data_IF_436450464889
#
_entry.id   IF_436450464889
#
_cell.length_a   1.000
_cell.length_b   1.000
_cell.length_c   1.000
_cell.angle_alpha   90.00
_cell.angle_beta   90.00
_cell.angle_gamma   90.00
#
_symmetry.space_group_name_H-M   'P 1'
#
loop_
_entity.id
_entity.type
_entity.pdbx_description
1 polymer ?
#
# COMPACT_ATOMS: atom_id res chain seq x y z
N UNK A 1 -58.44 -7.44 57.07
CA UNK A 1 -56.86 -7.21 56.93
C UNK A 1 -55.85 -8.50 56.02
N UNK A 2 -56.66 -9.74 56.09
CA UNK A 2 -56.53 -10.86 55.54
C UNK A 2 -56.38 -10.69 54.03
N UNK A 3 -57.31 -10.42 53.65
CA UNK A 3 -57.58 -9.67 52.36
C UNK A 3 -57.07 -8.70 51.28
N UNK A 4 -56.63 -8.10 51.85
CA UNK A 4 -55.59 -7.13 51.44
C UNK A 4 -54.00 -7.48 51.76
N UNK A 5 -53.71 -8.36 52.32
CA UNK A 5 -52.58 -8.82 52.18
C UNK A 5 -52.24 -9.76 50.85
N UNK A 6 -53.10 -11.10 50.88
CA UNK A 6 -53.73 -12.01 49.74
C UNK A 6 -53.86 -11.18 48.43
N UNK A 7 -54.75 -9.93 47.96
CA UNK A 7 -54.48 -9.14 47.04
C UNK A 7 -53.05 -8.46 47.01
N UNK A 8 -52.42 -8.26 48.14
CA UNK A 8 -51.22 -7.69 47.64
C UNK A 8 -50.19 -8.68 47.29
N UNK A 9 -49.81 -9.56 47.70
CA UNK A 9 -49.70 -10.35 47.60
C UNK A 9 -49.64 -11.19 45.84
N UNK A 10 -50.71 -11.32 45.52
CA UNK A 10 -51.44 -11.68 44.07
C UNK A 10 -50.52 -10.89 43.10
N UNK A 11 -50.83 -9.09 43.13
CA UNK A 11 -50.36 -8.48 42.43
C UNK A 11 -48.72 -8.42 42.67
N UNK A 12 -48.20 -8.59 43.63
CA UNK A 12 -46.73 -8.89 43.62
C UNK A 12 -46.28 -9.67 42.67
N UNK A 13 -46.95 -10.77 42.60
CA UNK A 13 -46.44 -11.82 41.89
C UNK A 13 -46.88 -11.71 40.16
N UNK A 14 -47.93 -10.93 39.99
CA UNK A 14 -48.19 -10.65 38.80
C UNK A 14 -46.91 -9.86 37.86
N UNK A 15 -46.57 -8.70 38.59
CA UNK A 15 -45.37 -7.94 38.45
C UNK A 15 -43.95 -8.73 38.19
N UNK A 16 -44.01 -9.66 39.04
CA UNK A 16 -42.77 -10.53 39.04
C UNK A 16 -42.48 -10.94 37.85
N UNK A 17 -43.54 -11.69 37.75
CA UNK A 17 -44.08 -12.45 36.23
C UNK A 17 -44.08 -11.49 35.14
N UNK A 18 -44.67 -10.68 34.54
CA UNK A 18 -44.75 -9.53 33.98
C UNK A 18 -43.46 -8.94 34.09
N UNK A 19 -42.65 -8.65 34.84
CA UNK A 19 -40.34 -8.48 34.87
C UNK A 19 -40.40 -9.57 33.97
N UNK A 20 -40.29 -10.79 34.62
CA UNK A 20 -39.76 -11.73 34.15
C UNK A 20 -39.76 -11.93 32.56
N UNK A 21 -41.14 -11.95 31.78
CA UNK A 21 -41.55 -11.94 30.43
C UNK A 21 -40.88 -10.92 29.72
N UNK A 22 -40.93 -9.81 30.31
CA UNK A 22 -40.06 -8.26 29.38
C UNK A 22 -38.65 -8.42 29.45
N UNK A 23 -38.43 -9.10 30.57
CA UNK A 23 -36.73 -9.35 30.64
C UNK A 23 -36.05 -10.08 29.58
N UNK A 24 -36.70 -11.32 29.04
CA UNK A 24 -36.80 -12.58 28.39
C UNK A 24 -36.97 -12.06 26.74
N UNK A 25 -38.02 -11.22 26.87
CA UNK A 25 -37.98 -10.64 25.69
C UNK A 25 -36.93 -9.67 25.09
N UNK A 26 -36.36 -8.94 25.95
CA UNK A 26 -35.41 -7.80 25.68
C UNK A 26 -34.51 -8.44 25.45
N UNK A 27 -33.88 -9.66 26.01
CA UNK A 27 -33.09 -10.84 26.14
C UNK A 27 -33.21 -11.30 24.56
N UNK A 28 -33.92 -11.46 24.20
CA UNK A 28 -34.85 -12.80 23.08
C UNK A 28 -34.27 -11.52 21.83
N UNK A 29 -35.38 -10.17 21.99
CA UNK A 29 -34.52 -9.20 21.19
C UNK A 29 -33.29 -8.83 20.72
N UNK A 30 -32.45 -8.39 21.40
CA UNK A 30 -31.30 -8.18 21.79
C UNK A 30 -30.08 -9.32 21.06
N UNK A 31 -30.54 -10.74 21.42
CA UNK A 31 -29.98 -11.88 20.90
C UNK A 31 -30.52 -11.96 19.11
N UNK A 32 -31.81 -11.92 18.80
CA UNK A 32 -31.85 -11.87 17.20
C UNK A 32 -31.70 -10.57 16.42
N UNK A 33 -31.55 -9.24 16.72
CA UNK A 33 -31.36 -8.48 16.11
C UNK A 33 -29.35 -7.98 16.15
N UNK A 34 -29.15 -7.74 17.59
CA UNK A 34 -28.34 -6.71 17.90
C UNK A 34 -26.85 -8.03 17.33
N UNK A 35 -27.32 -9.25 17.46
CA UNK A 35 -26.04 -10.26 17.34
C UNK A 35 -25.52 -10.03 16.04
N UNK A 36 -26.74 -10.34 15.11
CA UNK A 36 -26.59 -10.67 13.52
C UNK A 36 -26.11 -9.25 12.86
N UNK A 37 -26.67 -7.81 13.85
CA UNK A 37 -26.27 -6.39 12.93
C UNK A 37 -24.16 -6.25 13.33
N UNK A 38 -24.38 -7.06 14.58
CA UNK A 38 -23.23 -6.48 14.61
C UNK A 38 -22.08 -7.44 13.82
N UNK A 39 -22.86 -8.71 14.02
CA UNK A 39 -21.69 -9.60 12.48
C UNK A 39 -21.51 -9.03 11.34
N UNK A 40 -22.80 -8.31 10.82
CA UNK A 40 -22.60 -7.29 9.73
C UNK A 40 -22.13 -6.25 9.48
N UNK A 41 -21.77 -5.47 10.38
CA UNK A 41 -20.96 -4.19 10.74
C UNK A 41 -19.50 -4.36 10.71
N UNK A 42 -18.86 -5.81 11.38
CA UNK A 42 -17.57 -6.23 11.29
C UNK A 42 -17.11 -6.82 9.89
N UNK A 43 -18.49 -7.75 9.00
CA UNK A 43 -18.05 -7.99 7.69
C UNK A 43 -17.88 -6.68 7.00
N UNK A 44 -18.24 -5.77 7.51
CA UNK A 44 -18.31 -4.64 6.52
C UNK A 44 -17.00 -4.17 6.47
N UNK A 45 -16.63 -3.94 7.95
CA UNK A 45 -14.78 -3.23 8.10
C UNK A 45 -13.90 -4.09 7.70
N UNK A 46 -14.27 -5.61 7.92
CA UNK A 46 -12.99 -6.30 6.96
C UNK A 46 -13.20 -6.22 5.75
N UNK A 47 -13.74 -6.27 4.98
CA UNK A 47 -14.70 -5.60 3.40
C UNK A 47 -13.72 -4.45 3.14
N UNK A 48 -13.23 -3.53 4.30
CA UNK A 48 -12.99 -1.93 4.04
C UNK A 48 -11.47 -2.28 4.30
N UNK A 49 -11.14 -3.20 4.97
CA UNK A 49 -9.91 -3.23 5.27
C UNK A 49 -9.08 -3.96 4.25
N UNK A 50 -9.66 -4.97 3.11
CA UNK A 50 -9.12 -5.72 2.40
C UNK A 50 -9.42 -6.79 2.63
N UNK A 51 -9.67 -7.32 3.47
CA UNK A 51 -9.68 -8.42 4.17
C UNK A 51 -10.23 -9.05 3.46
N UNK A 52 -10.53 -10.86 3.17
CA UNK A 52 -11.34 -11.74 2.68
C UNK A 52 -12.14 -11.94 3.73
N UNK A 53 -13.33 -12.43 3.09
CA UNK A 53 -14.36 -12.75 4.68
C UNK A 53 -14.15 -14.62 4.96
N UNK A 54 -13.33 -14.88 4.46
CA UNK A 54 -13.64 -16.68 4.40
C UNK A 54 -14.53 -18.10 4.57
N UNK A 55 -14.81 -18.66 4.54
CA UNK A 55 -15.37 -19.55 4.07
C UNK A 55 -16.88 -20.01 4.78
N UNK A 56 -16.97 -19.24 6.35
CA UNK A 56 -17.39 -19.65 7.21
C UNK A 56 -18.25 -18.86 7.91
N UNK A 57 -18.60 -17.96 7.36
CA UNK A 57 -19.90 -16.89 7.64
C UNK A 57 -21.13 -17.62 7.79
N UNK A 58 -21.55 -18.19 8.88
CA UNK A 58 -22.87 -18.66 8.93
C UNK A 58 -23.94 -17.37 9.56
N UNK A 59 -24.53 -16.47 8.73
CA UNK A 59 -25.94 -15.99 9.62
C UNK A 59 -26.85 -16.69 10.41
N UNK A 60 -26.88 -16.70 11.17
CA UNK A 60 -28.28 -16.84 12.07
C UNK A 60 -28.60 -15.33 12.52
N UNK A 61 -29.87 -15.62 12.08
CA UNK A 61 -31.45 -14.23 12.19
C UNK A 61 -32.09 -14.38 11.63
N UNK A 62 -33.03 -13.25 11.90
CA UNK A 62 -33.94 -12.94 10.80
C UNK A 62 -33.85 -13.32 8.97
N UNK A 63 -34.83 -13.74 8.27
CA UNK A 63 -34.65 -13.42 6.51
C UNK A 63 -33.91 -12.58 6.04
N UNK A 64 -34.44 -10.90 6.84
CA UNK A 64 -34.21 -10.06 6.23
C UNK A 64 -32.61 -9.82 6.56
N UNK A 65 -31.99 -9.72 7.64
CA UNK A 65 -31.04 -9.67 8.20
C UNK A 65 -29.94 -10.75 7.13
N UNK A 66 -30.33 -12.27 6.82
CA UNK A 66 -29.84 -13.39 6.78
C UNK A 66 -29.73 -12.85 5.08
N UNK A 67 -30.28 -12.07 4.22
CA UNK A 67 -30.28 -11.99 3.02
C UNK A 67 -29.44 -11.11 2.71
N UNK A 68 -29.25 -9.56 3.44
CA UNK A 68 -28.17 -8.85 3.54
C UNK A 68 -26.88 -9.07 3.76
N UNK A 69 -26.79 -10.59 4.58
CA UNK A 69 -25.38 -10.68 4.66
C UNK A 69 -24.99 -11.55 3.20
N UNK A 70 -25.70 -12.41 3.06
CA UNK A 70 -25.78 -13.35 1.83
C UNK A 70 -25.28 -12.30 0.72
N UNK A 71 -25.89 -11.34 0.51
CA UNK A 71 -25.31 -10.18 -0.52
C UNK A 71 -23.74 -9.55 -0.62
N UNK A 72 -23.87 -9.28 1.01
CA UNK A 72 -22.22 -8.72 1.44
C UNK A 72 -21.13 -10.12 1.18
N UNK A 73 -21.69 -11.17 0.83
CA UNK A 73 -20.37 -12.60 1.08
C UNK A 73 -20.37 -12.38 -0.58
N UNK A 74 -21.80 -11.93 -1.53
CA UNK A 74 -21.40 -12.31 -2.84
C UNK A 74 -20.84 -11.02 -3.55
N UNK A 75 -21.01 -9.78 -2.73
CA UNK A 75 -20.37 -8.47 -2.73
C UNK A 75 -18.50 -9.22 -2.70
N UNK A 76 -17.89 -9.43 -1.76
CA UNK A 76 -17.04 -9.63 -1.33
C UNK A 76 -16.17 -10.63 -2.26
N UNK A 77 -17.21 -11.54 -2.73
CA UNK A 77 -16.56 -13.09 -3.48
C UNK A 77 -16.62 -12.22 -5.07
N UNK A 78 -17.43 -11.50 -5.09
CA UNK A 78 -17.37 -10.83 -6.69
C UNK A 78 -16.28 -9.56 -6.91
N UNK A 79 -15.67 -8.82 -5.99
CA UNK A 79 -14.78 -7.95 -5.73
C UNK A 79 -13.51 -9.05 -5.79
N UNK A 80 -13.11 -9.91 -5.22
CA UNK A 80 -12.16 -10.76 -4.86
C UNK A 80 -11.79 -10.98 -6.27
N UNK A 81 -12.80 -11.85 -6.73
CA UNK A 81 -13.13 -12.18 -8.66
C UNK A 81 -12.45 -11.35 -9.67
N UNK A 82 -12.88 -10.18 -9.81
CA UNK A 82 -12.56 -8.72 -10.32
C UNK A 82 -10.91 -8.04 -10.00
N UNK A 83 -10.67 -8.45 -9.01
CA UNK A 83 -9.25 -8.31 -8.40
C UNK A 83 -8.37 -9.00 -9.38
N UNK A 84 -8.20 -10.75 -9.23
CA UNK A 84 -8.06 -11.67 -9.67
C UNK A 84 -7.97 -11.85 -11.18
N UNK A 85 -9.52 -11.10 -12.00
CA UNK A 85 -9.01 -10.79 -13.10
C UNK A 85 -8.24 -9.94 -13.16
N UNK A 86 -8.75 -8.49 -13.07
CA UNK A 86 -7.32 -7.36 -13.04
C UNK A 86 -5.97 -8.20 -13.46
N UNK A 87 -5.43 -8.62 -11.93
CA UNK A 87 -4.08 -9.51 -11.83
C UNK A 87 -3.89 -10.32 -12.77
N UNK A 88 -4.69 -11.22 -13.38
CA UNK A 88 -4.66 -12.43 -14.29
C UNK A 88 -3.84 -11.43 -15.88
N UNK A 89 -4.89 -10.31 -16.12
CA UNK A 89 -4.78 -9.57 -17.51
C UNK A 89 -3.85 -8.67 -16.95
N UNK A 90 -3.36 -8.03 -16.32
CA UNK A 90 -1.55 -7.28 -15.91
C UNK A 90 -0.66 -7.79 -16.61
N UNK A 91 -0.57 -9.64 -16.08
CA UNK A 91 0.27 -10.35 -16.44
C UNK A 91 0.42 -10.76 -17.42
N UNK A 92 -0.86 -11.37 -18.22
CA UNK A 92 -1.26 -11.41 -19.09
C UNK A 92 -0.68 -10.51 -20.53
N UNK A 93 -0.46 -9.67 -20.35
CA UNK A 93 -0.65 -8.29 -21.26
C UNK A 93 1.27 -7.69 -20.60
N UNK A 94 2.00 -7.86 -19.90
CA UNK A 94 3.27 -8.02 -19.32
C UNK A 94 4.22 -8.93 -19.90
N UNK A 95 3.42 -10.03 -20.31
CA UNK A 95 4.41 -10.94 -21.29
C UNK A 95 4.28 -10.79 -22.37
N UNK A 96 2.95 -10.65 -22.53
CA UNK A 96 2.68 -10.02 -24.47
C UNK A 96 3.49 -9.09 -24.92
N UNK A 97 3.81 -7.78 -23.94
CA UNK A 97 4.75 -6.81 -24.47
C UNK A 97 6.32 -7.49 -24.36
N UNK A 98 6.34 -8.13 -23.15
CA UNK A 98 8.27 -8.71 -23.27
C UNK A 98 8.50 -9.27 -24.65
N UNK A 99 7.49 -9.86 -24.75
CA UNK A 99 8.26 -10.24 -26.40
C UNK A 99 8.43 -9.61 -27.84
N UNK A 100 7.67 -8.60 -28.03
CA UNK A 100 8.05 -7.33 -28.87
C UNK A 100 9.25 -6.70 -28.82
N UNK A 101 9.60 -6.68 -27.28
CA UNK A 101 9.88 -5.40 -27.05
C UNK A 101 11.90 -6.10 -27.02
N UNK A 102 11.72 -7.67 -26.39
CA UNK A 102 13.11 -8.52 -26.80
C UNK A 102 13.49 -7.99 -28.10
N UNK A 103 12.50 -8.36 -29.35
CA UNK A 103 12.89 -8.68 -30.45
C UNK A 103 13.25 -7.26 -30.89
N UNK A 104 12.55 -5.54 -30.47
CA UNK A 104 13.09 -4.76 -30.80
C UNK A 104 14.18 -4.46 -30.25
N UNK A 105 14.57 -4.72 -29.03
CA UNK A 105 16.25 -4.49 -28.75
C UNK A 105 16.86 -5.19 -29.34
N UNK A 106 16.97 -6.25 -29.86
CA UNK A 106 17.96 -7.29 -30.94
C UNK A 106 17.83 -6.50 -31.93
N UNK A 107 17.29 -6.61 -32.55
CA UNK A 107 17.70 -5.57 -33.94
C UNK A 107 18.05 -4.09 -33.42
N UNK A 108 17.88 -3.52 -32.37
CA UNK A 108 18.85 -2.27 -31.85
C UNK A 108 20.01 -2.68 -32.26
N UNK A 109 20.47 -3.51 -31.13
CA UNK A 109 21.38 -4.10 -30.85
C UNK A 109 22.51 -4.51 -32.34
N UNK A 110 21.61 -5.20 -33.20
CA UNK A 110 22.69 -5.76 -34.25
C UNK A 110 22.88 -4.59 -35.21
N UNK A 111 21.70 -3.79 -35.46
CA UNK A 111 22.29 -2.36 -35.54
C UNK A 111 23.32 -1.60 -35.06
N UNK A 112 23.16 -1.70 -33.79
CA UNK A 112 24.62 -0.99 -32.91
C UNK A 112 25.75 -1.49 -33.34
N UNK A 113 26.11 -3.04 -33.67
CA UNK A 113 26.90 -3.50 -33.65
C UNK A 113 27.34 -3.83 -35.27
N UNK A 114 26.91 -2.79 -36.02
CA UNK A 114 26.85 -2.68 -37.18
C UNK A 114 26.67 -4.09 -38.44
N UNK A 115 26.15 -4.78 -37.81
CA UNK A 115 25.58 -6.61 -38.33
C UNK A 115 24.85 -6.43 -40.19
N UNK A 116 24.42 -5.47 -39.97
CA UNK A 116 23.80 -5.04 -41.52
C UNK A 116 24.37 -3.91 -42.63
N UNK A 117 25.75 -3.58 -41.56
CA UNK A 117 26.38 -2.80 -42.17
C UNK A 117 26.84 -1.21 -41.44
N UNK A 118 28.05 -0.36 -41.83
CA UNK A 118 28.19 1.11 -41.26
C UNK A 118 27.18 1.31 -41.41
N UNK A 119 26.89 2.36 -39.95
CA UNK A 119 25.57 3.43 -39.78
C UNK A 119 26.59 4.49 -39.93
N UNK A 120 26.06 5.84 -40.39
CA UNK A 120 26.48 7.02 -40.49
C UNK A 120 26.59 8.08 -39.15
N UNK A 121 26.52 8.60 -38.56
CA UNK A 121 27.14 9.74 -37.48
C UNK A 121 25.35 9.63 -36.57
N UNK A 122 24.55 10.02 -38.01
CA UNK A 122 23.52 10.65 -37.60
C UNK A 122 22.79 9.06 -37.31
N UNK A 123 22.67 7.81 -37.79
CA UNK A 123 21.99 6.97 -37.62
C UNK A 123 22.44 6.20 -36.26
N UNK A 124 23.92 6.60 -35.95
CA UNK A 124 24.30 5.87 -34.71
C UNK A 124 23.41 6.58 -33.68
N UNK A 125 23.26 7.89 -34.09
CA UNK A 125 22.71 8.78 -32.95
C UNK A 125 20.93 8.21 -32.15
N UNK A 126 20.77 8.12 -33.70
CA UNK A 126 18.91 7.36 -33.82
C UNK A 126 19.15 5.99 -33.01
N UNK A 127 19.71 4.79 -33.54
CA UNK A 127 19.85 3.83 -32.81
C UNK A 127 20.04 3.96 -31.08
N UNK A 128 21.60 4.52 -30.82
CA UNK A 128 21.15 5.34 -29.43
C UNK A 128 19.99 5.48 -28.62
N UNK A 129 19.38 6.48 -29.11
CA UNK A 129 18.07 6.82 -28.66
C UNK A 129 16.80 5.82 -28.74
N UNK A 130 17.01 4.80 -29.57
CA UNK A 130 16.00 3.59 -30.03
C UNK A 130 16.23 2.69 -29.12
N UNK A 131 17.55 1.94 -28.55
CA UNK A 131 17.57 1.09 -27.48
C UNK A 131 17.57 1.76 -26.03
N UNK A 132 18.15 3.30 -25.57
CA UNK A 132 17.25 3.75 -24.45
C UNK A 132 16.29 3.84 -24.16
N UNK A 133 15.03 4.20 -25.51
CA UNK A 133 14.06 4.06 -25.16
C UNK A 133 13.16 2.61 -25.13
N UNK A 134 13.93 1.72 -25.62
CA UNK A 134 13.11 0.00 -25.63
C UNK A 134 13.92 -0.37 -24.20
N UNK A 135 14.97 0.15 -23.73
CA UNK A 135 15.45 -0.22 -22.21
C UNK A 135 14.47 0.05 -21.42
N UNK A 136 14.27 1.65 -21.48
CA UNK A 136 13.95 2.33 -20.27
C UNK A 136 12.12 1.18 -20.52
N UNK A 137 11.45 1.43 -21.60
CA UNK A 137 10.14 0.60 -21.94
C UNK A 137 9.94 -0.54 -21.18
N UNK A 138 11.40 -1.55 -21.56
CA UNK A 138 11.25 -3.03 -20.24
C UNK A 138 10.99 -2.82 -19.17
N UNK A 139 12.33 -1.50 -18.40
CA UNK A 139 11.76 -1.16 -17.02
C UNK A 139 10.63 -1.08 -16.51
N UNK A 140 9.45 -0.15 -17.43
CA UNK A 140 8.27 0.08 -16.91
C UNK A 140 7.81 -0.96 -17.09
N UNK A 141 7.59 -1.71 -18.12
CA UNK A 141 6.82 -3.37 -17.79
C UNK A 141 7.14 -3.95 -17.05
N UNK A 142 8.67 -4.50 -16.26
CA UNK A 142 9.43 -5.05 -15.02
C UNK A 142 8.23 -4.44 -14.08
N UNK A 143 8.68 -3.36 -13.79
CA UNK A 143 7.93 -2.43 -12.61
C UNK A 143 6.38 -2.74 -12.71
N UNK A 144 5.67 -2.31 -13.57
CA UNK A 144 4.39 -3.04 -13.85
C UNK A 144 3.93 -4.44 -13.11
N UNK A 145 4.27 -5.34 -14.05
CA UNK A 145 4.71 -6.74 -13.21
C UNK A 145 4.72 -7.22 -12.07
N UNK A 146 5.84 -6.18 -11.43
CA UNK A 146 6.01 -6.13 -9.98
C UNK A 146 5.09 -5.87 -9.16
N UNK A 147 4.74 -4.56 -9.34
CA UNK A 147 3.43 -3.82 -8.67
C UNK A 147 2.73 -5.18 -8.48
N UNK A 148 1.95 -5.41 -9.53
CA UNK A 148 0.84 -5.95 -9.64
C UNK A 148 1.18 -7.73 -8.83
N UNK A 149 2.66 -8.14 -9.00
CA UNK A 149 2.91 -9.52 -8.20
C UNK A 149 3.11 -9.36 -6.75
N UNK A 150 3.17 -8.19 -6.16
CA UNK A 150 3.10 -7.74 -5.00
C UNK A 150 1.94 -7.38 -4.43
N UNK A 151 0.60 -6.73 -5.39
CA UNK A 151 -0.64 -6.73 -4.97
C UNK A 151 -1.47 -8.20 -5.08
N UNK A 152 -1.05 -9.21 -5.38
CA UNK A 152 -1.31 -10.68 -5.88
C UNK A 152 -1.00 -11.44 -4.62
N UNK A 153 0.07 -11.05 -4.00
CA UNK A 153 0.74 -12.09 -2.61
C UNK A 153 -0.40 -11.80 -1.73
N UNK A 154 -1.30 -12.61 -0.78
CA UNK A 154 -2.12 -12.93 0.09
C UNK A 154 -1.58 -12.41 1.41
N UNK A 155 -2.23 -12.49 2.62
CA UNK A 155 -1.70 -11.42 4.06
C UNK A 155 -0.89 -11.54 3.87
N UNK A 156 0.13 -9.95 4.32
CA UNK A 156 1.31 -10.00 4.21
C UNK A 156 1.36 -10.21 5.70
N UNK A 157 2.71 -11.34 6.11
CA UNK A 157 3.06 -11.63 7.38
C UNK A 157 4.05 -10.49 7.90
N UNK A 158 3.66 -9.74 9.16
CA UNK A 158 4.45 -8.97 9.31
C UNK A 158 5.03 -9.14 10.74
N UNK A 159 6.95 -9.29 10.33
CA UNK A 159 7.76 -9.51 11.40
C UNK A 159 8.08 -8.42 11.89
N UNK A 160 8.97 -8.62 13.06
CA UNK A 160 9.90 -7.11 13.34
C UNK A 160 11.65 -7.19 12.70
N UNK A 161 11.26 -5.85 11.73
CA UNK A 161 12.25 -5.42 10.97
C UNK A 161 13.11 -4.83 11.36
N UNK A 162 14.86 -4.62 11.68
CA UNK A 162 16.31 -3.87 11.70
C UNK A 162 16.12 -3.00 10.41
N UNK A 163 15.76 -1.84 10.52
CA UNK A 163 15.52 -0.75 9.69
C UNK A 163 17.32 -0.67 9.12
N UNK A 164 18.18 -0.25 9.98
CA UNK A 164 19.42 -0.08 9.38
C UNK A 164 19.95 -0.92 8.15
N UNK A 165 19.78 -2.31 8.35
CA UNK A 165 20.27 -2.71 6.57
C UNK A 165 19.79 -2.68 6.15
N UNK A 166 18.40 -2.29 6.12
CA UNK A 166 17.32 -1.79 4.58
C UNK A 166 18.37 -0.51 4.13
N UNK A 167 17.72 0.25 5.05
CA UNK A 167 18.57 1.47 4.52
C UNK A 167 19.97 1.77 3.68
N UNK A 168 20.97 1.04 4.59
CA UNK A 168 22.19 0.65 3.75
C UNK A 168 22.25 0.08 2.87
N UNK A 169 21.69 -1.07 2.17
CA UNK A 169 20.97 -1.89 1.02
C UNK A 169 20.54 -0.54 0.17
N UNK A 170 19.65 0.34 0.30
CA UNK A 170 19.46 1.45 -0.51
C UNK A 170 20.49 2.31 -0.66
N UNK A 171 20.84 3.09 -0.05
CA UNK A 171 21.86 3.49 0.04
C UNK A 171 22.86 3.40 -1.21
N UNK A 172 23.39 2.09 -0.87
CA UNK A 172 24.25 1.48 -1.29
C UNK A 172 24.42 1.10 -3.06
N UNK A 173 22.70 1.07 -3.24
CA UNK A 173 22.44 0.33 -4.68
C UNK A 173 22.15 2.19 -5.50
N UNK A 174 21.90 2.66 -5.11
CA UNK A 174 21.81 4.28 -5.43
C UNK A 174 23.20 5.04 -5.16
N UNK A 175 24.17 4.57 -4.84
CA UNK A 175 25.47 5.25 -4.38
C UNK A 175 26.22 5.92 -5.50
N UNK A 176 26.31 5.15 -6.91
CA UNK A 176 26.39 5.92 -8.22
C UNK A 176 25.71 7.22 -8.47
N UNK A 177 24.59 7.60 -8.77
CA UNK A 177 23.68 8.46 -9.05
C UNK A 177 23.69 9.61 -8.06
N UNK A 178 23.99 9.16 -6.79
CA UNK A 178 23.88 9.89 -5.28
C UNK A 178 25.16 10.82 -5.90
N UNK A 179 26.40 10.16 -6.08
CA UNK A 179 27.72 10.68 -6.13
C UNK A 179 27.84 11.31 -7.30
N UNK A 180 27.44 11.04 -8.59
CA UNK A 180 27.10 11.93 -9.60
C UNK A 180 26.57 13.19 -9.62
N UNK A 181 25.70 13.88 -8.91
CA UNK A 181 25.17 14.72 -8.02
C UNK A 181 25.69 15.21 -7.36
N UNK A 182 26.66 14.81 -6.57
CA UNK A 182 27.75 15.17 -5.31
C UNK A 182 26.43 15.22 -4.24
N UNK A 183 25.75 14.71 -3.97
CA UNK A 183 24.85 14.38 -2.65
C UNK A 183 25.30 13.94 -1.52
N UNK A 184 24.64 14.18 -1.09
CA UNK A 184 25.20 13.61 0.99
C UNK A 184 24.04 13.24 1.36
N UNK A 185 24.17 11.88 2.09
CA UNK A 185 23.47 11.04 2.98
C UNK A 185 23.54 11.25 4.24
N UNK A 186 21.88 11.76 5.21
CA UNK A 186 22.61 11.51 6.42
C UNK A 186 21.71 10.73 7.13
N UNK A 187 22.12 9.18 7.95
CA UNK A 187 21.37 8.83 8.85
C UNK A 187 20.99 8.94 10.20
N UNK A 188 19.97 8.94 10.89
CA UNK A 188 19.66 9.25 11.89
C UNK A 188 18.48 8.29 12.75
N UNK A 189 18.99 7.02 12.54
CA UNK A 189 18.01 6.15 13.75
C UNK A 189 17.67 6.07 14.83
N UNK A 190 16.93 6.51 15.55
CA UNK A 190 16.48 6.40 16.75
C UNK A 190 15.49 5.40 16.88
N UNK A 191 14.76 4.57 16.20
CA UNK A 191 13.76 3.64 16.13
C UNK A 191 14.48 2.63 15.16
N UNK A 192 15.07 1.28 16.37
CA UNK A 192 16.25 0.51 15.40
C UNK A 192 15.17 -0.85 14.49
N UNK A 193 13.89 -0.55 14.77
CA UNK A 193 13.16 -1.98 14.46
C UNK A 193 11.48 -1.29 14.61
N UNK A 194 10.46 -1.69 13.35
CA UNK A 194 9.38 -1.71 13.31
C UNK A 194 8.75 -3.14 12.34
N UNK A 195 7.36 -2.99 12.51
CA UNK A 195 6.84 -4.35 12.30
C UNK A 195 6.89 -4.00 10.91
N UNK A 196 7.18 -4.74 9.89
CA UNK A 196 7.01 -4.83 8.81
C UNK A 196 7.44 -6.32 7.66
N UNK A 197 6.70 -5.95 6.42
CA UNK A 197 7.03 -7.32 5.74
C UNK A 197 8.88 -6.83 4.84
N UNK A 198 9.85 -7.59 5.03
CA UNK A 198 10.99 -6.94 5.24
C UNK A 198 11.08 -6.37 3.16
N UNK A 199 10.72 -7.45 2.50
CA UNK A 199 10.96 -7.12 0.88
C UNK A 199 9.85 -5.61 0.17
N UNK A 200 8.76 -5.67 1.38
CA UNK A 200 7.65 -4.50 0.86
C UNK A 200 7.99 -3.53 1.51
N UNK A 201 8.82 -3.23 2.79
CA UNK A 201 9.62 -2.32 3.27
C UNK A 201 10.77 -1.85 2.58
N UNK A 202 11.58 -2.47 1.96
CA UNK A 202 12.98 -2.33 1.01
C UNK A 202 12.58 -1.61 -0.29
N UNK A 203 11.36 -2.50 -0.89
CA UNK A 203 10.88 -1.34 -2.11
C UNK A 203 10.33 0.01 -1.87
N UNK A 204 9.69 0.04 -0.51
CA UNK A 204 9.27 1.33 -0.17
C UNK A 204 10.44 2.48 -0.08
N UNK A 205 11.76 1.69 1.09
CA UNK A 205 12.60 2.89 0.85
C UNK A 205 13.42 2.79 -0.21
N UNK A 206 13.64 2.12 -0.99
CA UNK A 206 14.18 2.28 -2.42
C UNK A 206 13.39 2.93 -3.41
N UNK A 207 12.19 3.03 -3.66
CA UNK A 207 11.51 4.00 -4.32
C UNK A 207 11.25 5.87 -3.70
N UNK A 208 11.47 6.09 -2.53
CA UNK A 208 11.66 7.11 -1.61
C UNK A 208 13.17 7.70 -2.29
N UNK A 209 14.09 6.71 -1.96
CA UNK A 209 15.29 7.40 -1.82
C UNK A 209 15.83 7.17 -2.91
N UNK A 210 15.28 6.61 -4.64
CA UNK A 210 15.50 7.16 -5.67
C UNK A 210 14.66 8.34 -6.14
N UNK A 211 13.70 8.66 -6.09
CA UNK A 211 12.83 9.91 -5.52
C UNK A 211 13.44 11.32 -5.08
N UNK A 212 14.11 10.55 -3.80
CA UNK A 212 15.02 12.02 -3.01
C UNK A 212 16.59 12.05 -4.19
N UNK A 213 16.79 11.06 -4.68
CA UNK A 213 18.44 11.19 -5.65
C UNK A 213 18.22 12.15 -6.97
N UNK A 214 16.67 11.28 -7.61
CA UNK A 214 16.48 12.02 -8.49
C UNK A 214 16.02 13.74 -9.02
N UNK A 215 15.27 13.87 -7.82
CA UNK A 215 14.79 15.14 -7.71
C UNK A 215 15.34 16.19 -6.73
N UNK A 216 16.18 15.84 -6.05
CA UNK A 216 17.16 16.34 -4.92
C UNK A 216 17.82 17.10 -6.00
N UNK A 217 18.45 19.00 -5.21
CA UNK A 217 19.61 19.80 -5.94
C UNK A 217 20.73 19.01 -6.05
N UNK A 218 21.61 19.09 -7.08
CA UNK A 218 22.97 19.18 -7.39
C UNK A 218 23.84 19.77 -5.66
N UNK A 219 24.32 18.79 -4.72
CA UNK A 219 25.65 18.61 -3.99
C UNK A 219 24.16 18.87 -2.70
N UNK A 220 23.10 18.39 -2.79
CA UNK A 220 21.78 18.35 -1.73
C UNK A 220 22.87 17.51 -0.49
N UNK A 221 21.48 17.29 0.43
CA UNK A 221 21.39 16.37 1.33
C UNK A 221 20.07 15.78 1.02
N UNK A 222 20.38 14.29 1.75
CA UNK A 222 19.24 13.22 1.62
C UNK A 222 19.40 12.86 3.18
N UNK A 223 18.00 13.07 3.98
CA UNK A 223 18.39 12.90 5.15
C UNK A 223 17.24 11.36 5.16
N UNK A 224 17.42 10.58 6.29
CA UNK A 224 16.81 9.17 6.36
C UNK A 224 16.72 9.16 8.03
N UNK A 225 15.33 9.25 8.32
CA UNK A 225 15.62 9.24 9.89
C UNK A 225 14.45 8.43 10.74
N UNK A 226 14.85 7.70 11.88
CA UNK A 226 13.50 6.90 12.38
C UNK A 226 13.21 7.55 13.67
N UNK A 227 12.22 7.29 14.42
CA UNK A 227 11.39 7.48 15.13
C UNK A 227 10.51 6.61 16.20
N UNK A 228 9.77 6.17 17.28
CA UNK A 228 8.98 6.33 17.66
C UNK A 228 7.73 6.73 18.58
N UNK A 229 6.63 7.16 18.63
CA UNK A 229 6.12 7.00 19.54
C UNK A 229 5.23 6.75 20.48
N UNK A 230 5.66 5.37 20.79
CA UNK A 230 5.23 3.95 21.47
C UNK A 230 4.47 3.45 21.52
N UNK A 231 3.40 3.46 20.08
CA UNK A 231 2.17 2.39 19.08
C UNK A 231 2.98 2.82 18.17
N UNK A 232 3.76 3.65 17.15
CA UNK A 232 3.89 3.48 15.74
C UNK A 232 5.32 4.53 15.80
N UNK A 233 6.45 3.45 14.58
CA UNK A 233 7.39 3.93 14.04
C UNK A 233 7.38 4.78 12.77
N UNK A 234 7.84 5.71 12.87
CA UNK A 234 8.14 6.93 11.95
C UNK A 234 9.61 6.69 11.42
N UNK A 235 9.16 6.50 9.94
CA UNK A 235 10.35 6.60 9.35
C UNK A 235 10.55 7.77 8.09
N UNK A 236 11.48 9.30 8.07
CA UNK A 236 11.23 9.94 7.22
C UNK A 236 12.45 9.91 6.35
N UNK A 237 12.05 9.92 4.85
CA UNK A 237 13.04 10.24 4.07
C UNK A 237 12.89 11.71 3.21
N UNK A 238 13.63 12.12 3.67
CA UNK A 238 13.50 13.66 3.36
C UNK A 238 14.51 14.31 2.10
N UNK A 239 14.65 15.47 1.38
CA UNK A 239 15.51 15.96 0.14
C UNK A 239 15.88 16.86 0.36
N UNK A 240 16.46 17.70 -0.03
CA UNK A 240 16.64 19.03 -0.63
C UNK A 240 16.67 19.25 -1.71
N UNK A 241 15.70 20.25 -2.45
CA UNK A 241 15.42 20.18 -3.82
C UNK A 241 13.87 21.39 -3.78
N UNK A 242 13.03 20.96 -5.25
CA UNK A 242 12.19 21.62 -5.52
C UNK A 242 10.76 21.26 -4.57
N UNK A 243 10.16 21.67 -3.65
CA UNK A 243 9.05 21.55 -3.18
C UNK A 243 7.80 21.18 -3.90
N UNK A 244 7.01 20.16 -3.36
CA UNK A 244 6.13 19.81 -4.15
C UNK A 244 4.64 20.54 -4.27
N UNK A 245 4.42 21.08 -5.29
CA UNK A 245 3.35 22.24 -5.18
C UNK A 245 1.77 21.44 -4.44
N UNK A 246 1.70 22.30 -3.72
CA UNK A 246 -0.24 21.60 -2.69
C UNK A 246 -0.92 21.01 -3.72
N UNK A 247 -1.13 21.48 -4.87
CA UNK A 247 -1.98 20.80 -5.77
C UNK A 247 -1.84 19.57 -6.07
N UNK A 248 -0.64 19.30 -6.33
CA UNK A 248 0.05 17.74 -6.68
C UNK A 248 0.00 16.96 -5.35
N UNK A 249 0.65 17.66 -4.29
CA UNK A 249 0.22 16.50 -3.06
C UNK A 249 0.07 14.98 -2.95
N UNK A 250 -1.59 15.19 -3.15
CA UNK A 250 -2.50 14.71 -3.52
C UNK A 250 -2.65 13.58 -4.62
N UNK A 251 -2.17 14.20 -5.71
CA UNK A 251 -2.09 13.05 -7.06
C UNK A 251 -0.76 12.73 -7.37
N UNK A 252 0.99 13.11 -6.25
CA UNK A 252 1.81 12.37 -6.84
C UNK A 252 2.02 11.08 -6.51
N UNK A 253 0.54 10.22 -5.78
CA UNK A 253 0.48 8.84 -5.26
C UNK A 253 -0.63 8.46 -6.69
N UNK A 254 -1.21 8.97 -6.98
CA UNK A 254 -1.73 8.61 -8.18
C UNK A 254 -0.96 7.48 -9.06
N UNK A 255 -0.89 6.40 -9.97
CA UNK A 255 -0.75 5.69 -10.83
C UNK A 255 -0.25 6.56 -12.01
N UNK A 256 1.31 6.51 -12.47
CA UNK A 256 1.28 7.44 -13.80
C UNK A 256 1.67 8.83 -13.56
N UNK A 257 0.66 9.81 -12.61
CA UNK A 257 1.14 11.09 -12.65
C UNK A 257 2.83 11.40 -12.21
N UNK A 258 2.77 12.18 -12.74
CA UNK A 258 3.92 12.95 -12.95
C UNK A 258 3.88 14.56 -13.10
N UNK A 259 4.38 15.06 -11.54
CA UNK A 259 4.35 16.37 -11.56
C UNK A 259 4.92 17.37 -12.44
N UNK A 260 4.11 18.49 -12.11
CA UNK A 260 5.12 19.48 -13.11
C UNK A 260 6.78 19.84 -13.16
N UNK A 261 7.86 19.42 -12.13
CA UNK A 261 8.74 19.15 -11.68
C UNK A 261 9.42 18.07 -12.58
N UNK A 262 10.17 18.46 -13.88
CA UNK A 262 10.73 17.52 -14.92
C UNK A 262 11.71 17.05 -13.99
N UNK A 263 11.68 15.59 -14.40
CA UNK A 263 14.00 15.09 -14.51
C UNK A 263 14.31 15.81 -14.99
N UNK A 264 15.40 16.32 -14.96
CA UNK A 264 17.09 16.43 -15.56
C UNK A 264 17.15 15.51 -16.23
N UNK A 265 17.38 14.79 -17.22
CA UNK A 265 17.24 13.88 -17.88
C UNK A 265 17.27 12.85 -19.08
N UNK A 266 17.48 12.59 -19.68
CA UNK A 266 16.74 11.37 -20.70
C UNK A 266 15.59 10.73 -20.74
N UNK A 267 16.18 10.04 -19.47
CA UNK A 267 14.75 9.03 -18.93
C UNK A 267 13.77 9.26 -18.12
N UNK A 268 12.47 9.59 -18.86
CA UNK A 268 11.50 9.97 -17.60
C UNK A 268 11.18 8.78 -17.04
N UNK A 269 10.42 9.30 -15.47
CA UNK A 269 10.02 8.12 -14.37
C UNK A 269 8.84 7.79 -14.92
N UNK A 270 8.38 6.48 -14.16
CA UNK A 270 7.12 5.53 -14.87
C UNK A 270 5.94 6.62 -13.87
N UNK A 271 6.28 7.20 -13.02
CA UNK A 271 5.10 8.07 -12.19
C UNK A 271 4.41 6.70 -11.51
N UNK A 272 4.78 5.55 -11.17
CA UNK A 272 4.25 4.01 -10.40
C UNK A 272 4.92 4.12 -9.21
N UNK A 273 6.24 4.98 -8.89
CA UNK A 273 7.43 4.59 -7.58
C UNK A 273 6.46 4.45 -6.56
N UNK A 274 6.09 6.01 -6.29
CA UNK A 274 4.96 6.20 -5.49
C UNK A 274 3.94 5.83 -5.14
N UNK A 275 3.06 5.35 -6.34
CA UNK A 275 1.73 4.92 -5.76
C UNK A 275 2.20 3.20 -5.55
N UNK A 276 3.13 2.68 -6.26
CA UNK A 276 3.81 1.06 -5.04
C UNK A 276 4.21 1.59 -3.74
N UNK A 277 4.61 2.19 -3.64
CA UNK A 277 5.11 2.62 -2.05
C UNK A 277 4.10 2.69 -1.29
N UNK A 278 3.01 3.84 -1.56
CA UNK A 278 1.87 3.86 -0.60
C UNK A 278 1.05 2.97 -0.59
N UNK A 279 1.12 1.42 -1.76
CA UNK A 279 -0.35 0.26 -1.68
C UNK A 279 0.54 -0.96 -0.38
N UNK A 280 1.94 -1.03 -1.04
CA UNK A 280 3.29 -1.53 0.20
C UNK A 280 3.31 -1.02 1.49
N UNK A 281 3.05 0.20 2.10
CA UNK A 281 2.73 0.67 3.09
C UNK A 281 1.14 0.49 3.52
N UNK A 282 -0.01 0.65 2.98
CA UNK A 282 -1.20 -0.09 3.54
C UNK A 282 -0.85 -1.03 3.71
N UNK A 283 -0.44 -2.01 3.02
CA UNK A 283 -0.41 -3.71 3.36
C UNK A 283 -0.16 -3.89 4.51
N UNK A 284 1.02 -2.85 4.91
CA UNK A 284 1.76 -3.23 6.31
C UNK A 284 1.06 -2.38 7.27
N UNK A 285 -0.54 -2.10 7.01
CA UNK A 285 -1.23 -0.85 8.19
C UNK A 285 -0.74 0.08 8.38
N UNK A 286 0.24 0.25 7.37
CA UNK A 286 0.57 2.19 8.01
C UNK A 286 -0.30 3.23 6.89
N UNK A 287 0.80 3.99 7.02
CA UNK A 287 0.20 5.21 6.20
C UNK A 287 1.68 6.32 5.45
N UNK A 288 1.40 6.81 4.19
CA UNK A 288 2.62 7.38 3.39
C UNK A 288 2.28 8.73 3.42
N UNK A 289 2.96 9.32 3.98
CA UNK A 289 2.34 10.96 3.92
C UNK A 289 3.57 11.73 3.27
N UNK A 290 3.19 13.03 2.61
CA UNK A 290 4.13 14.29 2.93
C UNK A 290 3.68 15.38 4.11
N UNK A 291 4.87 15.54 4.86
CA UNK A 291 5.19 16.10 5.80
C UNK A 291 5.94 17.52 5.57
N UNK A 292 6.01 18.56 6.82
CA UNK A 292 6.35 19.23 6.46
C UNK A 292 7.92 19.11 7.20
N UNK A 293 9.36 19.53 6.43
CA UNK A 293 10.46 19.47 7.68
C UNK A 293 11.12 20.70 7.16
N UNK A 294 11.63 21.17 8.30
CA UNK A 294 12.70 22.46 8.74
C UNK A 294 14.13 22.45 7.71
N UNK A 295 14.45 21.48 7.67
CA UNK A 295 16.06 20.95 7.07
C UNK A 295 15.86 20.31 5.72
N UNK A 296 14.86 19.99 5.20
CA UNK A 296 14.46 19.68 3.44
C UNK A 296 13.14 20.21 3.17
N UNK A 297 12.88 20.19 1.83
CA UNK A 297 12.20 21.12 1.00
C UNK A 297 11.09 19.69 0.35
N UNK A 298 11.31 18.42 0.47
CA UNK A 298 10.41 17.54 0.12
C UNK A 298 10.65 16.49 1.52
N UNK A 299 9.58 15.98 2.18
CA UNK A 299 9.75 14.69 3.24
C UNK A 299 8.52 13.89 3.07
N UNK A 300 8.94 12.71 2.47
CA UNK A 300 7.83 11.67 2.91
C UNK A 300 7.98 10.58 4.13
N UNK A 301 7.14 10.80 4.86
CA UNK A 301 6.44 10.13 6.14
C UNK A 301 6.07 8.24 5.97
N UNK A 302 7.38 7.55 6.60
CA UNK A 302 6.16 6.30 6.78
C UNK A 302 5.44 5.96 8.41
N UNK A 303 5.14 5.72 8.73
CA UNK A 303 3.90 5.57 9.81
C UNK A 303 3.64 3.45 9.22
N UNK A 304 4.67 3.38 10.88
CA UNK A 304 4.70 1.66 10.72
C UNK A 304 3.62 1.27 12.16
N UNK A 305 3.03 -0.09 12.82
CA UNK A 305 2.76 -0.20 13.80
C UNK A 305 3.96 -0.49 14.25
N UNK A 306 4.11 -0.42 15.66
CA UNK A 306 5.19 -0.99 16.29
C UNK A 306 4.77 -2.58 17.35
N UNK A 307 3.71 -2.71 17.28
CA UNK A 307 2.94 -3.87 17.54
C UNK A 307 1.85 -4.49 16.55
N UNK A 308 1.58 -5.50 16.70
CA UNK A 308 0.36 -5.68 15.46
C UNK A 308 -0.65 -5.39 16.55
N UNK A 309 -1.75 -4.98 15.89
CA UNK A 309 -2.92 -4.54 16.52
C UNK A 309 -3.47 -5.43 16.77
N UNK A 310 -3.58 -5.86 18.52
CA UNK A 310 -4.12 -6.94 19.09
C UNK A 310 -5.55 -6.94 18.75
N UNK A 311 -6.03 -7.72 17.48
CA UNK A 311 -7.31 -8.25 17.04
C UNK A 311 -8.39 -8.11 18.67
N UNK A 312 -9.21 -6.70 18.65
CA UNK A 312 -9.80 -6.76 19.75
C UNK A 312 -10.79 -8.20 19.47
N UNK A 313 -10.99 -9.37 20.42
CA UNK A 313 -11.38 -10.43 20.09
C UNK A 313 -13.08 -9.66 20.50
#
# INVERSE_FOLDING_TARGET
QQEIAERGQFFGWQALVLFLVSLGLVLLFTRMIIGPVKGIQRMINRLGEGKSLGDTVVFKGPRELRSVGQRIIWLSERLAWLESQRHQFLRHISHELKTPLASMREGTELLADEVAGPLTPEQKEIVAILDASSRNLQKLIEQLLDYNRKLADGAVVLESVEIEPLVDMVISAHSLPARAKMMHTQVDLNAPSCLAEPMLLMSVLDNLYSNAVHYGTESGTIYIRSNNNGSRVFIDVANTGSPIPDDEKTMIFEPFFQGSHQRKGAVKGSGLGLSIARDCIRRMQGELNIVSDERADVCFRIELPLEPEKSMK
#
